data_IF_953482475232
#
_entry.id   IF_953482475232
#
_cell.length_a   1.000
_cell.length_b   1.000
_cell.length_c   1.000
_cell.angle_alpha   90.00
_cell.angle_beta   90.00
_cell.angle_gamma   90.00
#
_symmetry.space_group_name_H-M   'P 1'
#
loop_
_entity.id
_entity.type
_entity.pdbx_description
1 polymer ?
#
# COMPACT_ATOMS: atom_id res chain seq x y z
N UNK A 1 31.61 49.11 -70.97
CA UNK A 1 31.19 49.49 -69.33
C UNK A 1 30.92 48.13 -68.93
N UNK A 2 31.55 46.90 -68.28
CA UNK A 2 31.36 46.19 -67.63
C UNK A 2 30.49 46.19 -66.39
N UNK A 3 29.47 45.37 -66.74
CA UNK A 3 28.41 44.95 -64.92
C UNK A 3 28.98 43.64 -64.17
N UNK A 4 29.91 43.32 -63.59
CA UNK A 4 29.78 42.72 -62.89
C UNK A 4 28.54 42.29 -61.48
N UNK A 5 28.28 40.94 -61.60
CA UNK A 5 27.10 40.65 -60.33
C UNK A 5 28.01 40.35 -59.15
N UNK A 6 27.25 41.17 -58.31
CA UNK A 6 27.46 41.09 -56.80
C UNK A 6 27.05 39.56 -56.38
N UNK A 7 28.19 38.89 -55.77
CA UNK A 7 27.98 37.81 -54.76
C UNK A 7 27.17 37.82 -53.46
N UNK A 8 25.87 37.48 -53.55
CA UNK A 8 25.78 37.81 -51.60
C UNK A 8 26.55 36.01 -50.97
N UNK A 9 27.48 36.37 -49.98
CA UNK A 9 27.45 35.47 -49.34
C UNK A 9 26.34 34.91 -48.25
N UNK A 10 26.07 33.75 -48.38
CA UNK A 10 25.40 33.07 -47.37
C UNK A 10 25.76 32.40 -46.09
N UNK A 11 25.91 32.97 -45.11
CA UNK A 11 26.34 32.31 -44.03
C UNK A 11 25.67 31.17 -43.88
N UNK A 12 26.17 30.08 -43.71
CA UNK A 12 25.85 29.11 -43.22
C UNK A 12 25.52 28.98 -41.38
N UNK A 13 24.41 29.31 -40.82
CA UNK A 13 24.64 28.60 -39.33
C UNK A 13 24.10 27.40 -39.06
N UNK A 14 25.66 26.65 -38.23
CA UNK A 14 25.18 25.05 -37.76
C UNK A 14 24.94 25.59 -36.56
N UNK A 15 23.59 25.22 -36.60
CA UNK A 15 23.03 24.86 -35.33
C UNK A 15 22.98 24.00 -34.61
N UNK A 16 24.07 23.34 -33.78
CA UNK A 16 24.41 22.36 -33.33
C UNK A 16 23.55 22.04 -32.11
N UNK A 17 22.77 20.94 -32.58
CA UNK A 17 21.39 20.77 -31.29
C UNK A 17 22.40 19.71 -30.17
N UNK A 18 22.73 19.91 -29.47
CA UNK A 18 22.97 19.15 -28.47
C UNK A 18 21.57 18.30 -27.30
N UNK A 19 21.32 17.17 -28.11
CA UNK A 19 20.55 16.35 -27.09
C UNK A 19 21.16 15.91 -25.84
N UNK A 20 21.05 16.40 -25.02
CA UNK A 20 21.35 16.35 -23.50
C UNK A 20 20.07 14.72 -23.54
N UNK A 21 20.22 13.98 -23.35
CA UNK A 21 19.36 12.68 -23.04
C UNK A 21 20.05 12.99 -21.26
N UNK A 22 18.69 13.22 -20.99
CA UNK A 22 18.13 13.24 -18.98
C UNK A 22 17.83 11.90 -18.67
N UNK A 23 19.07 11.01 -17.84
CA UNK A 23 18.48 10.10 -16.97
C UNK A 23 17.37 10.21 -16.53
N UNK A 24 16.17 10.23 -16.45
CA UNK A 24 15.07 10.26 -15.65
C UNK A 24 15.06 9.16 -14.61
N UNK A 25 15.54 9.39 -13.25
CA UNK A 25 15.58 8.66 -12.52
C UNK A 25 13.83 8.09 -11.97
N UNK A 26 13.88 6.48 -12.43
CA UNK A 26 12.50 6.44 -12.45
C UNK A 26 12.10 5.60 -10.95
N UNK A 27 11.94 6.77 -10.01
CA UNK A 27 11.35 6.41 -8.81
C UNK A 27 10.46 5.14 -8.64
N UNK A 28 10.55 4.15 -8.53
CA UNK A 28 9.67 3.29 -8.10
C UNK A 28 8.47 3.60 -7.34
N UNK A 29 7.27 3.86 -8.18
CA UNK A 29 6.46 4.08 -7.15
C UNK A 29 5.86 2.76 -6.21
N UNK A 30 6.14 3.44 -5.02
CA UNK A 30 5.86 2.69 -3.80
C UNK A 30 4.63 1.62 -4.22
N UNK A 31 4.52 0.60 -4.16
CA UNK A 31 3.12 -0.23 -4.76
C UNK A 31 2.87 -0.08 -3.26
N UNK A 32 1.40 0.40 -2.96
CA UNK A 32 0.40 -0.20 -1.63
C UNK A 32 0.69 -1.69 -1.88
N UNK A 33 1.18 -2.37 -0.66
CA UNK A 33 1.44 -3.73 -0.19
C UNK A 33 0.60 -4.47 0.67
N UNK A 34 -0.20 -3.85 1.44
CA UNK A 34 -1.54 -3.99 2.29
C UNK A 34 -3.00 -3.56 1.40
N UNK A 35 -3.35 -4.87 0.77
CA UNK A 35 -4.50 -4.16 0.29
C UNK A 35 -6.03 -4.98 0.83
N UNK A 36 -6.66 -3.92 1.06
CA UNK A 36 -8.39 -4.57 2.15
C UNK A 36 -9.57 -4.79 0.50
N UNK A 37 -9.89 -5.82 1.08
CA UNK A 37 -10.85 -6.25 0.33
C UNK A 37 -12.54 -6.39 1.22
N UNK A 38 -13.40 -6.14 0.20
CA UNK A 38 -14.74 -5.94 1.04
C UNK A 38 -15.42 -7.35 1.01
N UNK A 39 -14.88 -8.45 0.01
CA UNK A 39 -15.09 -9.59 0.58
C UNK A 39 -13.44 -10.57 1.14
N UNK A 40 -14.58 -12.15 2.05
CA UNK A 40 -13.89 -12.82 2.67
C UNK A 40 -13.02 -13.29 1.71
N UNK A 41 -11.89 -13.66 2.11
CA UNK A 41 -10.89 -14.07 1.24
C UNK A 41 -10.57 -13.90 0.06
N UNK A 42 -9.96 -12.31 0.21
CA UNK A 42 -9.47 -11.23 -0.12
C UNK A 42 -10.02 -11.28 -1.81
N UNK A 43 -11.69 -11.12 -1.94
CA UNK A 43 -12.72 -11.41 -3.17
C UNK A 43 -13.07 -10.04 -3.00
N UNK A 44 -14.13 -9.99 -3.84
CA UNK A 44 -14.72 -8.71 -4.48
C UNK A 44 -13.82 -7.21 -4.56
N UNK A 45 -14.55 -6.19 -4.17
CA UNK A 45 -13.73 -4.70 -4.32
C UNK A 45 -12.51 -4.81 -3.92
N UNK A 46 -11.72 -3.83 -4.47
CA UNK A 46 -10.72 -3.40 -3.07
C UNK A 46 -11.39 -2.09 -2.60
N UNK A 47 -11.31 -1.89 -1.25
CA UNK A 47 -11.80 -1.06 -0.58
C UNK A 47 -11.03 0.40 -0.41
N UNK A 48 -9.84 0.11 0.09
CA UNK A 48 -8.39 0.72 0.50
C UNK A 48 -7.41 0.23 0.51
N UNK A 49 -6.50 1.01 0.49
CA UNK A 49 -4.61 0.33 0.34
C UNK A 49 -3.60 1.17 1.04
N UNK A 50 -2.72 0.48 1.89
CA UNK A 50 -1.44 0.91 2.43
C UNK A 50 -0.50 0.22 1.88
N UNK A 51 0.34 1.37 2.02
CA UNK A 51 1.74 1.17 1.94
C UNK A 51 2.49 0.81 2.93
N UNK A 52 3.23 -0.02 3.04
CA UNK A 52 3.55 -0.95 4.61
C UNK A 52 4.78 -0.34 4.99
N UNK A 53 5.76 0.73 4.01
CA UNK A 53 6.91 1.33 4.90
C UNK A 53 6.69 3.08 4.95
N UNK A 54 5.18 3.20 5.01
CA UNK A 54 4.67 4.40 5.85
C UNK A 54 3.66 4.07 6.94
N UNK A 55 4.27 5.07 8.06
CA UNK A 55 3.18 5.10 8.88
C UNK A 55 2.03 5.40 8.99
N UNK A 56 0.54 4.80 9.00
CA UNK A 56 -0.81 5.50 9.05
C UNK A 56 -1.62 4.72 10.27
N UNK A 57 -2.37 6.22 10.73
CA UNK A 57 -3.64 6.25 11.69
C UNK A 57 -4.24 6.87 11.79
N UNK A 58 -4.99 6.10 11.05
CA UNK A 58 -6.46 6.64 9.81
C UNK A 58 -8.09 6.17 10.20
N UNK A 59 -8.73 7.05 10.83
CA UNK A 59 -10.20 6.93 11.00
C UNK A 59 -10.90 7.20 9.99
N UNK A 60 -11.84 6.28 9.02
CA UNK A 60 -12.54 6.04 8.44
C UNK A 60 -13.45 6.59 7.90
N UNK A 61 -14.15 7.41 9.08
CA UNK A 61 -14.90 8.30 9.35
C UNK A 61 -14.33 9.75 8.76
N UNK A 62 -13.27 9.77 8.63
CA UNK A 62 -12.41 11.10 8.46
C UNK A 62 -11.80 11.51 7.09
N UNK A 63 -11.08 12.59 6.95
CA UNK A 63 -10.42 12.69 5.73
C UNK A 63 -9.11 11.73 5.40
N UNK A 64 -9.22 10.61 5.00
CA UNK A 64 -8.11 9.39 5.18
C UNK A 64 -7.73 8.75 4.34
N UNK A 65 -7.13 7.56 4.01
CA UNK A 65 -6.71 6.72 3.41
C UNK A 65 -8.19 5.65 2.65
N UNK A 66 -8.66 5.37 3.93
CA UNK A 66 -10.21 4.68 4.09
C UNK A 66 -11.16 5.70 4.08
N UNK A 67 -11.12 6.76 3.53
CA UNK A 67 -11.96 7.29 3.83
C UNK A 67 -13.36 7.31 2.24
N UNK A 68 -14.64 6.68 2.94
CA UNK A 68 -15.31 6.63 1.85
C UNK A 68 -15.78 5.26 2.08
N UNK A 69 -14.92 4.06 2.67
CA UNK A 69 -15.24 2.81 2.57
C UNK A 69 -15.17 2.39 3.94
N UNK A 70 -15.67 2.92 5.26
CA UNK A 70 -16.01 3.28 6.20
C UNK A 70 -17.22 1.75 6.78
N UNK A 71 -16.91 0.62 7.06
CA UNK A 71 -17.62 -0.48 7.23
C UNK A 71 -17.73 -1.62 6.41
N UNK A 72 -16.55 -1.40 5.32
CA UNK A 72 -16.67 -2.09 3.91
C UNK A 72 -15.36 -3.11 4.00
N UNK A 73 -14.11 -3.46 4.71
CA UNK A 73 -13.08 -4.03 4.66
C UNK A 73 -13.49 -5.58 5.80
N UNK A 74 -13.74 -6.49 5.17
CA UNK A 74 -13.24 -8.03 5.43
C UNK A 74 -12.16 -9.02 5.38
N UNK A 75 -11.29 -8.56 4.38
CA UNK A 75 -9.94 -9.35 4.24
C UNK A 75 -9.00 -8.54 3.96
N UNK A 76 -7.42 -8.98 4.10
CA UNK A 76 -6.36 -7.82 3.50
C UNK A 76 -5.47 -9.49 3.26
N UNK A 77 -4.58 -8.31 2.30
CA UNK A 77 -3.83 -9.30 1.53
C UNK A 77 -2.38 -8.41 1.45
N UNK A 78 -1.41 -9.35 2.10
CA UNK A 78 -0.44 -8.61 2.63
C UNK A 78 0.74 -8.92 1.31
N UNK A 79 1.27 -7.92 0.83
CA UNK A 79 2.38 -8.39 0.27
C UNK A 79 4.00 -8.71 0.14
N UNK A 80 4.74 -9.43 -0.57
CA UNK A 80 6.06 -9.97 0.00
C UNK A 80 6.92 -8.69 0.24
N UNK A 81 6.78 -7.77 -0.01
CA UNK A 81 7.55 -6.09 -0.24
C UNK A 81 7.60 -5.99 1.66
N UNK A 82 6.31 -6.33 1.93
CA UNK A 82 6.28 -6.08 3.97
C UNK A 82 7.07 -6.58 4.49
N UNK A 83 7.43 -5.68 5.63
CA UNK A 83 9.41 -5.65 6.21
C UNK A 83 8.48 -6.27 7.43
N UNK A 84 9.54 -7.47 8.14
CA UNK A 84 9.41 -8.07 9.17
C UNK A 84 9.24 -6.87 10.57
N UNK A 85 8.66 -7.64 11.59
CA UNK A 85 7.92 -6.42 12.61
C UNK A 85 7.36 -5.39 11.92
N UNK A 86 6.54 -5.33 10.99
CA UNK A 86 5.37 -4.69 10.76
C UNK A 86 4.50 -4.72 11.80
N UNK A 87 3.28 -3.91 12.09
CA UNK A 87 1.91 -4.29 12.40
C UNK A 87 1.13 -3.60 11.84
N UNK A 88 -0.22 -4.28 11.73
CA UNK A 88 -1.36 -3.56 11.48
C UNK A 88 -2.28 -3.96 12.13
N UNK A 89 -2.90 -3.27 12.42
CA UNK A 89 -4.51 -3.20 13.32
C UNK A 89 -5.53 -2.53 13.02
N UNK A 90 -6.55 -3.41 12.71
CA UNK A 90 -7.70 -2.79 12.12
C UNK A 90 -8.73 -2.64 13.36
N UNK A 91 -9.76 -1.53 13.27
CA UNK A 91 -10.35 -1.33 14.78
C UNK A 91 -11.93 -1.44 14.19
N UNK A 92 -13.03 -1.70 14.87
CA UNK A 92 -14.74 -1.42 14.48
C UNK A 92 -14.86 -0.15 15.02
N UNK A 93 -14.59 0.27 16.20
CA UNK A 93 -14.56 1.24 16.80
C UNK A 93 -13.55 2.76 15.86
N UNK A 94 -14.08 3.51 15.78
CA UNK A 94 -13.27 5.02 14.71
C UNK A 94 -12.49 5.15 15.56
N UNK A 95 -12.31 5.63 16.79
CA UNK A 95 -11.91 5.97 18.00
C UNK A 95 -10.27 5.13 18.47
N UNK A 96 -10.62 3.92 17.82
CA UNK A 96 -9.14 3.16 18.25
C UNK A 96 -9.62 2.02 19.68
N UNK A 97 -10.75 2.32 20.11
CA UNK A 97 -11.05 1.27 21.34
C UNK A 97 -10.80 -0.05 21.11
N UNK A 98 -9.88 -0.52 22.10
CA UNK A 98 -9.71 -2.10 22.49
C UNK A 98 -10.41 -2.67 23.48
N UNK A 99 -11.55 -2.15 23.60
CA UNK A 99 -12.91 -2.52 23.99
C UNK A 99 -14.34 -2.97 23.47
N UNK A 100 -13.59 -2.89 22.00
CA UNK A 100 -14.80 -3.48 21.41
C UNK A 100 -13.86 -4.32 20.26
N UNK A 101 -14.53 -4.43 19.33
CA UNK A 101 -13.85 -4.98 18.39
C UNK A 101 -12.61 -5.05 17.50
N UNK A 102 -11.07 -6.10 17.59
CA UNK A 102 -10.10 -5.34 16.76
C UNK A 102 -9.25 -6.49 16.73
N UNK A 103 -8.34 -6.13 15.25
CA UNK A 103 -7.32 -7.32 15.38
C UNK A 103 -5.58 -6.71 15.16
N UNK A 104 -5.17 -7.40 15.40
CA UNK A 104 -3.39 -7.29 15.81
C UNK A 104 -3.02 -8.02 14.10
N UNK A 105 -2.26 -7.93 13.76
CA UNK A 105 -1.45 -8.62 12.56
C UNK A 105 -0.40 -8.12 12.22
N UNK A 106 0.75 -8.72 13.22
CA UNK A 106 2.09 -8.70 13.20
C UNK A 106 3.14 -9.75 12.14
N UNK A 107 4.26 -9.33 11.76
CA UNK A 107 4.69 -10.12 10.34
C UNK A 107 6.08 -10.10 11.42
N UNK A 108 5.55 -11.52 11.56
CA UNK A 108 6.78 -12.00 12.19
C UNK A 108 8.15 -12.84 11.77
N UNK A 109 7.54 -13.29 10.53
CA UNK A 109 8.95 -14.00 9.91
C UNK A 109 8.38 -13.48 8.06
N UNK A 110 8.72 -13.08 7.53
CA UNK A 110 8.59 -12.33 6.34
C UNK A 110 9.23 -13.08 5.24
N UNK A 111 9.70 -14.15 5.43
CA UNK A 111 10.41 -15.56 4.47
C UNK A 111 9.10 -16.50 3.79
N UNK A 112 8.07 -16.31 5.17
CA UNK A 112 6.92 -17.69 5.11
C UNK A 112 6.15 -17.03 3.93
N UNK A 113 6.34 -15.18 3.86
CA UNK A 113 5.20 -15.19 2.61
C UNK A 113 5.44 -15.20 1.11
N UNK A 114 4.24 -15.76 0.36
CA UNK A 114 4.73 -16.62 -0.71
C UNK A 114 5.01 -15.17 -2.07
N UNK A 115 5.75 -15.17 -2.75
CA UNK A 115 5.95 -13.93 -4.25
C UNK A 115 4.51 -13.64 -4.12
N UNK A 116 3.30 -14.00 -4.49
CA UNK A 116 2.43 -13.54 -4.98
C UNK A 116 1.72 -12.81 -3.68
N UNK A 117 2.62 -12.62 -2.07
CA UNK A 117 1.86 -12.58 -0.92
C UNK A 117 0.80 -13.70 -0.41
N UNK A 118 0.24 -13.02 0.81
CA UNK A 118 -0.49 -13.87 1.43
C UNK A 118 -1.99 -13.29 1.88
N UNK A 119 -3.20 -13.86 2.10
CA UNK A 119 -4.40 -13.50 1.80
C UNK A 119 -4.88 -14.12 3.42
N UNK A 120 -5.18 -13.13 4.40
CA UNK A 120 -5.78 -12.80 5.53
C UNK A 120 -7.14 -13.16 5.30
N UNK A 121 -7.66 -14.04 5.32
CA UNK A 121 -8.95 -14.34 4.57
C UNK A 121 -10.20 -13.59 5.14
N UNK A 122 -10.26 -13.66 6.61
CA UNK A 122 -11.16 -12.46 7.68
C UNK A 122 -10.46 -11.89 9.23
N UNK A 123 -11.24 -11.29 9.14
CA UNK A 123 -10.36 -10.24 10.33
C UNK A 123 -10.66 -11.05 11.84
N UNK A 124 -11.79 -11.83 11.89
CA UNK A 124 -12.48 -12.77 12.79
C UNK A 124 -11.41 -13.51 13.07
N UNK A 125 -10.08 -13.31 13.23
CA UNK A 125 -9.28 -15.17 12.97
C UNK A 125 -8.16 -14.59 14.13
N UNK A 126 -7.78 -15.53 14.96
CA UNK A 126 -6.37 -15.60 16.10
C UNK A 126 -5.86 -17.10 15.52
N UNK A 127 -4.06 -16.60 15.17
CA UNK A 127 -2.93 -17.76 14.57
C UNK A 127 -2.07 -17.48 15.63
N UNK A 128 -2.00 -18.33 16.43
CA UNK A 128 -0.92 -18.25 17.60
C UNK A 128 0.34 -18.52 17.24
N UNK A 129 0.39 -19.60 15.84
CA UNK A 129 1.78 -20.07 15.51
C UNK A 129 2.04 -19.60 14.12
N UNK A 130 3.20 -18.46 14.41
CA UNK A 130 3.33 -17.99 12.95
C UNK A 130 3.91 -18.98 11.75
N UNK A 131 5.13 -19.10 12.45
CA UNK A 131 5.99 -20.34 11.58
C UNK A 131 4.93 -21.42 10.87
N UNK A 132 3.96 -21.81 11.51
CA UNK A 132 2.99 -23.03 10.58
C UNK A 132 2.37 -22.15 9.52
N UNK A 133 1.88 -20.69 9.97
CA UNK A 133 0.72 -19.85 9.25
C UNK A 133 1.08 -18.87 8.53
N UNK A 134 2.66 -18.99 7.67
CA UNK A 134 3.08 -17.59 7.23
C UNK A 134 3.55 -16.53 7.45
N UNK A 135 4.36 -17.03 8.46
CA UNK A 135 4.96 -15.46 8.68
C UNK A 135 4.30 -14.89 9.39
N UNK A 136 2.96 -14.80 9.83
CA UNK A 136 2.15 -13.71 10.54
C UNK A 136 1.86 -14.30 11.82
N UNK A 137 1.47 -13.37 12.67
CA UNK A 137 0.77 -13.94 14.22
C UNK A 137 -0.58 -12.93 13.74
N UNK A 138 -1.84 -13.57 14.12
CA UNK A 138 -2.85 -12.55 13.82
C UNK A 138 -4.03 -12.69 15.57
N UNK A 139 -3.89 -11.59 16.09
CA UNK A 139 -4.55 -11.31 17.48
C UNK A 139 -6.39 -10.72 17.48
N UNK A 140 -7.13 -11.55 17.51
CA UNK A 140 -8.39 -11.16 17.42
C UNK A 140 -9.35 -11.05 18.70
N UNK A 141 -10.03 -9.84 19.10
CA UNK A 141 -10.30 -9.55 19.98
C UNK A 141 -12.17 -9.37 19.54
N UNK A 142 -12.62 -10.26 20.11
CA UNK A 142 -14.26 -10.47 19.70
C UNK A 142 -15.25 -9.53 20.39
N UNK A 143 -16.31 -8.85 20.41
CA UNK A 143 -17.54 -8.55 20.90
C UNK A 143 -18.76 -8.12 20.15
N UNK A 144 -18.70 -7.88 19.13
CA UNK A 144 -20.05 -7.80 18.35
C UNK A 144 -19.87 -8.40 16.46
N UNK A 145 -18.81 -8.20 16.14
CA UNK A 145 -18.20 -8.71 15.11
C UNK A 145 -16.97 -7.51 14.16
N UNK A 146 -16.49 -8.26 13.52
CA UNK A 146 -15.64 -7.12 12.80
C UNK A 146 -15.55 -6.71 11.07
N UNK A 147 -15.62 -8.05 10.82
CA UNK A 147 -15.85 -8.38 9.03
C UNK A 147 -16.98 -7.27 8.39
N UNK A 148 -15.74 -6.37 7.44
CA UNK A 148 -17.58 -5.84 7.42
C UNK A 148 -17.93 -4.53 8.45
N UNK A 149 -16.65 -4.07 9.29
CA UNK A 149 -17.29 -2.52 10.32
C UNK A 149 -15.70 -1.94 10.34
N UNK A 150 -15.01 -2.41 9.96
CA UNK A 150 -13.78 -1.49 10.11
C UNK A 150 -13.70 0.06 9.68
N UNK A 151 -13.69 0.76 10.83
CA UNK A 151 -13.45 1.87 11.11
C UNK A 151 -12.34 2.70 11.50
N UNK A 152 -10.95 2.60 11.70
CA UNK A 152 -10.13 2.55 11.84
C UNK A 152 -8.60 1.48 11.54
N UNK A 153 -7.78 1.81 10.45
CA UNK A 153 -6.57 1.09 10.25
C UNK A 153 -5.65 1.94 10.53
N UNK A 154 -4.38 1.08 11.19
CA UNK A 154 -3.04 2.02 12.25
C UNK A 154 -1.81 0.80 11.26
N UNK A 155 -0.90 1.26 10.89
CA UNK A 155 0.08 0.52 10.09
C UNK A 155 1.49 1.25 10.72
N UNK A 156 2.05 0.32 11.39
CA UNK A 156 3.28 0.78 12.09
C UNK A 156 4.41 -0.42 11.30
N UNK A 157 5.53 0.44 10.30
CA UNK A 157 6.23 -0.08 9.70
C UNK A 157 7.40 -0.63 10.40
N UNK A 158 7.75 -2.31 9.68
CA UNK A 158 8.65 -2.65 10.29
C UNK A 158 10.22 -2.41 10.05
N UNK A 159 10.94 -2.63 10.37
CA UNK A 159 12.48 -2.42 10.62
C UNK A 159 13.09 -2.94 9.65
#
# INVERSE_FOLDING_TARGET
MIFAPKRKLILLSILVIILTVTASKVQAQQVDDLVFYEGNGCTQGIVFAYNSYKAADDNCKKRSACKGDNDEARSLRIGKSVKQGAKIVVFDNPGGSTQDDYTTIDIINRSFIQPEGYCLRSFEQTFDNPNANSGIRVDHFHQNGLDGKVSRVKVIPGS
#
